data_IF_650093219158
#
_entry.id   IF_650093219158
#
_cell.length_a   1.000
_cell.length_b   1.000
_cell.length_c   1.000
_cell.angle_alpha   90.00
_cell.angle_beta   90.00
_cell.angle_gamma   90.00
#
_symmetry.space_group_name_H-M   'P 1'
#
loop_
_entity.id
_entity.type
_entity.pdbx_description
1 polymer ?
#
# COMPACT_ATOMS: atom_id res chain seq x y z
N UNK A 1 13.88 10.39 26.11
CA UNK A 1 12.65 11.31 25.18
C UNK A 1 13.40 11.74 24.32
N UNK A 2 13.33 11.35 23.19
CA UNK A 2 13.58 11.81 22.09
C UNK A 2 12.09 11.04 20.96
N UNK A 3 11.00 11.57 20.90
CA UNK A 3 10.11 11.14 20.17
C UNK A 3 10.48 11.47 18.72
N UNK A 4 11.21 10.65 17.92
CA UNK A 4 11.32 11.38 16.60
C UNK A 4 10.32 11.48 15.80
N UNK A 5 9.71 12.74 14.69
CA UNK A 5 8.88 13.00 14.13
C UNK A 5 8.98 12.32 12.79
N UNK A 6 9.85 11.70 12.29
CA UNK A 6 10.37 11.35 10.97
C UNK A 6 9.58 9.82 10.69
N UNK A 7 8.89 9.08 11.38
CA UNK A 7 8.13 7.72 12.06
C UNK A 7 6.89 8.33 11.17
N UNK A 8 6.53 9.34 11.49
CA UNK A 8 5.28 9.86 11.14
C UNK A 8 5.01 10.23 9.53
N UNK A 9 6.36 10.47 8.96
CA UNK A 9 6.42 10.89 7.39
C UNK A 9 6.13 9.78 6.55
N UNK A 10 6.04 8.41 6.81
CA UNK A 10 5.37 6.98 6.14
C UNK A 10 4.12 6.92 6.40
N UNK A 11 3.56 7.09 7.42
CA UNK A 11 2.02 7.14 8.06
C UNK A 11 1.28 7.96 6.96
N UNK A 12 2.22 9.61 6.63
CA UNK A 12 1.06 10.32 5.98
C UNK A 12 1.24 9.88 4.13
N UNK A 13 2.05 9.76 4.03
CA UNK A 13 2.23 9.74 2.14
C UNK A 13 1.32 8.74 1.72
N UNK A 14 1.23 7.71 2.07
CA UNK A 14 0.64 6.71 1.67
C UNK A 14 -1.09 6.94 1.62
N UNK A 15 -1.51 7.22 2.73
CA UNK A 15 -2.80 7.98 2.54
C UNK A 15 -3.32 8.75 1.91
N UNK A 16 -2.33 9.92 1.63
CA UNK A 16 -2.29 10.92 0.96
C UNK A 16 -2.75 10.60 -0.49
N UNK A 17 -1.76 10.00 -0.93
CA UNK A 17 -1.43 9.33 -2.34
C UNK A 17 -3.00 8.47 -2.51
N UNK A 18 -3.52 7.95 -1.55
CA UNK A 18 -4.68 6.60 -1.68
C UNK A 18 -5.86 7.71 -1.92
N UNK A 19 -5.94 8.65 -1.09
CA UNK A 19 -6.89 9.51 -1.27
C UNK A 19 -7.25 10.73 -2.29
N UNK A 20 -6.14 10.53 -2.77
CA UNK A 20 -5.99 11.91 -3.84
C UNK A 20 -7.00 10.52 -5.27
N UNK A 21 -6.32 9.58 -5.36
CA UNK A 21 -6.66 8.37 -6.50
C UNK A 21 -8.24 8.13 -6.44
N UNK A 22 -8.78 7.97 -5.31
CA UNK A 22 -10.15 7.45 -4.98
C UNK A 22 -11.17 8.80 -4.62
N UNK A 23 -10.96 9.97 -4.82
CA UNK A 23 -12.06 11.41 -4.81
C UNK A 23 -12.44 11.65 -6.14
N UNK A 24 -13.70 11.32 -6.64
CA UNK A 24 -14.25 11.30 -8.13
C UNK A 24 -14.73 12.93 -8.41
N UNK A 25 -13.92 14.18 -8.28
CA UNK A 25 -13.56 15.16 -9.04
C UNK A 25 -12.77 15.95 -8.70
N UNK A 26 -13.29 16.49 -7.05
CA UNK A 26 -12.72 17.77 -6.73
C UNK A 26 -11.42 17.53 -5.46
N UNK A 27 -11.29 16.49 -5.01
CA UNK A 27 -9.64 16.10 -4.51
C UNK A 27 -8.55 15.94 -5.37
N UNK A 28 -9.10 14.95 -6.42
CA UNK A 28 -7.95 15.00 -7.71
C UNK A 28 -7.27 16.30 -7.52
N UNK A 29 -8.49 17.38 -8.20
CA UNK A 29 -7.43 18.70 -8.55
C UNK A 29 -7.31 19.15 -7.38
N UNK A 30 -7.69 19.05 -6.11
CA UNK A 30 -6.86 19.58 -4.57
C UNK A 30 -5.50 18.89 -4.25
N UNK A 31 -5.42 17.80 -4.67
CA UNK A 31 -4.10 17.28 -4.13
C UNK A 31 -2.93 17.34 -5.23
N UNK A 32 -3.92 17.65 -6.21
CA UNK A 32 -2.74 17.90 -7.62
C UNK A 32 -2.36 19.43 -7.55
N UNK A 33 -2.96 20.20 -6.54
CA UNK A 33 -2.97 21.39 -5.65
C UNK A 33 -1.82 21.37 -4.77
N UNK A 34 -2.06 20.12 -3.75
CA UNK A 34 -1.39 20.34 -2.93
C UNK A 34 0.30 19.56 -2.92
N UNK A 35 0.45 18.75 -3.96
CA UNK A 35 1.67 18.86 -4.48
C UNK A 35 2.47 19.36 -4.92
N UNK A 36 2.26 19.88 -5.77
CA UNK A 36 2.64 21.47 -6.68
C UNK A 36 3.26 22.40 -5.30
N UNK A 37 1.80 22.69 -4.44
CA UNK A 37 2.48 23.91 -3.65
C UNK A 37 3.89 23.57 -2.21
N UNK A 38 3.69 21.73 -1.63
CA UNK A 38 4.24 21.42 -0.90
C UNK A 38 5.61 21.94 -1.91
N UNK A 39 5.61 21.42 -2.72
CA UNK A 39 6.98 21.28 -3.45
C UNK A 39 7.25 22.86 -3.28
N UNK A 40 6.24 24.18 -3.58
CA UNK A 40 6.97 25.24 -3.59
C UNK A 40 7.02 25.31 -2.29
N UNK A 41 6.17 24.81 -1.03
CA UNK A 41 6.62 25.71 0.15
C UNK A 41 7.85 25.22 0.54
N UNK A 42 8.31 23.36 0.50
CA UNK A 42 9.97 23.43 0.56
C UNK A 42 10.72 23.92 -0.12
N UNK A 43 10.42 24.62 -0.93
CA UNK A 43 11.31 25.20 -1.99
C UNK A 43 11.72 26.61 -1.52
N UNK A 44 10.50 27.42 -0.78
CA UNK A 44 10.47 28.56 -0.26
C UNK A 44 10.59 29.11 1.01
N UNK A 45 11.69 29.05 1.75
CA UNK A 45 11.88 29.15 3.06
C UNK A 45 10.38 29.93 3.70
N UNK A 46 9.56 29.50 4.38
CA UNK A 46 8.47 30.81 5.22
C UNK A 46 8.81 31.42 5.91
N UNK A 47 9.57 32.34 5.22
CA UNK A 47 9.63 34.10 5.48
C UNK A 47 8.70 34.87 5.06
N UNK A 48 7.78 34.65 4.34
CA UNK A 48 6.85 35.42 3.23
C UNK A 48 5.67 35.23 3.96
N UNK A 49 4.05 35.97 4.38
CA UNK A 49 3.13 35.97 4.72
C UNK A 49 2.73 34.93 3.14
N UNK A 50 2.86 35.05 2.30
CA UNK A 50 2.02 33.56 1.33
C UNK A 50 2.39 32.61 1.54
N UNK A 51 3.67 32.12 2.48
CA UNK A 51 3.75 30.88 2.67
C UNK A 51 3.38 30.38 4.14
N UNK A 52 3.58 30.89 5.02
CA UNK A 52 2.43 30.52 5.88
C UNK A 52 0.65 30.53 5.34
N UNK A 53 0.33 31.11 4.30
CA UNK A 53 -1.34 31.08 3.98
C UNK A 53 -1.26 30.03 3.33
N UNK A 54 0.16 29.43 2.24
CA UNK A 54 0.08 28.57 1.46
C UNK A 54 0.51 26.61 2.40
N UNK A 55 0.90 27.40 3.54
CA UNK A 55 1.29 25.86 4.10
C UNK A 55 -0.30 25.56 5.18
N UNK A 56 -1.21 26.87 5.30
CA UNK A 56 -2.26 26.92 5.96
C UNK A 56 -3.44 25.84 5.32
N UNK A 57 -3.57 26.45 4.20
CA UNK A 57 -4.46 25.91 3.04
C UNK A 57 -4.06 24.28 2.79
N UNK A 58 -2.90 24.06 2.75
CA UNK A 58 -2.40 22.44 2.13
C UNK A 58 -2.59 21.83 3.76
N UNK A 59 -2.88 21.69 5.10
CA UNK A 59 -3.27 21.63 6.17
C UNK A 59 -4.81 21.47 6.24
N UNK A 60 -5.28 22.53 5.85
CA UNK A 60 -6.80 22.39 5.54
C UNK A 60 -7.40 21.31 5.21
N UNK A 61 -6.53 21.27 3.41
CA UNK A 61 -7.26 20.01 2.46
C UNK A 61 -6.35 19.07 3.10
N UNK A 62 -5.59 18.76 3.94
CA UNK A 62 -5.34 17.03 4.35
C UNK A 62 -6.40 17.62 5.47
N UNK A 63 -6.65 18.09 6.25
CA UNK A 63 -7.80 17.91 7.22
C UNK A 63 -8.94 17.54 6.69
N UNK A 64 -9.39 18.13 5.69
CA UNK A 64 -10.69 17.84 4.93
C UNK A 64 -10.60 16.01 3.62
N UNK A 65 -9.18 16.27 3.47
CA UNK A 65 -8.83 14.77 3.27
C UNK A 65 -8.51 13.50 4.49
N UNK A 66 -8.69 14.00 4.99
CA UNK A 66 -8.38 12.99 6.46
C UNK A 66 -10.04 12.66 6.80
N UNK A 67 -11.22 13.91 6.47
CA UNK A 67 -12.20 13.68 7.02
C UNK A 67 -12.80 12.72 5.91
N UNK A 68 -12.80 12.68 4.87
CA UNK A 68 -13.02 11.52 3.57
C UNK A 68 -13.30 9.93 4.06
N UNK A 69 -12.36 9.74 4.97
CA UNK A 69 -11.68 7.96 4.76
C UNK A 69 -12.45 8.24 6.27
N UNK A 70 -13.49 8.96 6.91
CA UNK A 70 -13.99 8.33 8.18
C UNK A 70 -15.89 8.22 8.05
N UNK A 71 -16.16 7.47 9.05
CA UNK A 71 -16.96 6.19 8.95
C UNK A 71 -17.40 6.01 8.00
N UNK A 72 -16.65 4.92 7.61
CA UNK A 72 -16.79 4.08 5.79
C UNK A 72 -16.37 2.99 6.26
N UNK A 73 -17.20 1.68 5.43
CA UNK A 73 -16.92 0.60 5.65
C UNK A 73 -15.39 0.13 4.86
N UNK A 74 -14.36 0.09 4.94
CA UNK A 74 -13.64 -0.46 4.43
C UNK A 74 -12.94 -1.89 4.74
N UNK A 75 -12.59 -2.49 3.14
CA UNK A 75 -12.21 -3.93 3.10
C UNK A 75 -10.88 -3.66 2.90
N UNK A 76 -10.10 -4.54 3.76
CA UNK A 76 -8.68 -4.90 3.75
C UNK A 76 -8.14 -6.11 3.18
N UNK A 77 -7.86 -6.28 1.81
CA UNK A 77 -7.24 -7.82 1.97
C UNK A 77 -5.51 -7.86 2.26
N UNK A 78 -5.61 -8.87 2.65
CA UNK A 78 -3.78 -9.12 3.39
C UNK A 78 -3.42 -8.22 4.64
N UNK A 79 -4.83 -7.45 5.29
CA UNK A 79 -4.72 -7.07 6.74
C UNK A 79 -3.71 -7.44 7.32
N UNK A 80 -3.41 -8.96 7.69
CA UNK A 80 -2.61 -9.47 9.03
C UNK A 80 -1.44 -9.37 8.24
N UNK A 81 -0.97 -9.08 6.93
CA UNK A 81 0.26 -8.79 6.65
C UNK A 81 1.40 -7.46 7.17
N UNK A 82 2.46 -7.42 6.68
CA UNK A 82 3.21 -6.18 7.21
C UNK A 82 2.38 -4.61 6.99
N UNK A 83 2.11 -4.19 5.86
CA UNK A 83 1.89 -3.17 5.54
C UNK A 83 0.00 -3.26 5.39
N UNK A 84 -0.68 -4.19 5.48
CA UNK A 84 -1.77 -4.35 5.95
C UNK A 84 -2.09 -4.06 7.28
N UNK A 85 -1.36 -4.80 8.18
CA UNK A 85 -1.75 -4.20 9.43
C UNK A 85 -1.57 -2.90 10.15
N UNK A 86 -0.30 -1.91 9.18
CA UNK A 86 -0.40 -1.50 10.02
C UNK A 86 -1.82 0.05 9.37
N UNK A 87 -1.88 -0.40 8.28
CA UNK A 87 -3.05 0.35 7.68
C UNK A 87 -4.48 -0.13 8.55
N UNK A 88 -4.71 -0.89 9.08
CA UNK A 88 -5.92 -1.86 9.69
C UNK A 88 -5.86 -0.92 11.18
N UNK A 89 -4.71 -0.69 11.32
CA UNK A 89 -4.34 -0.23 12.65
C UNK A 89 -4.70 1.55 13.10
N UNK A 90 -4.45 1.66 11.31
CA UNK A 90 -4.76 3.23 11.49
C UNK A 90 -6.36 3.94 10.76
N UNK A 91 -6.80 2.76 10.07
CA UNK A 91 -8.40 3.16 9.85
C UNK A 91 -9.13 2.62 11.00
N UNK A 92 -9.40 1.70 11.85
CA UNK A 92 -9.93 1.12 12.50
C UNK A 92 -10.46 2.15 13.81
N UNK A 93 -9.79 2.68 14.32
CA UNK A 93 -10.16 4.10 14.95
C UNK A 93 -11.40 4.88 14.52
N UNK A 94 -11.62 5.16 13.45
CA UNK A 94 -12.84 5.84 12.63
C UNK A 94 -13.39 5.07 11.68
N UNK A 95 -13.51 4.14 11.03
CA UNK A 95 -13.90 3.01 9.93
C UNK A 95 -14.43 2.17 10.90
N UNK A 96 -15.36 1.15 10.26
CA UNK A 96 -15.69 -0.52 9.82
C UNK A 96 -14.34 -1.32 9.27
N UNK A 97 -13.56 -1.86 9.58
CA UNK A 97 -12.64 -2.26 8.61
C UNK A 97 -12.60 -3.90 8.88
N UNK A 98 -13.07 -4.71 7.72
CA UNK A 98 -13.11 -6.04 7.51
C UNK A 98 -11.94 -6.54 6.96
N UNK A 99 -11.38 -7.29 7.04
CA UNK A 99 -9.80 -7.78 6.82
C UNK A 99 -10.19 -9.46 6.54
N UNK A 100 -9.76 -9.37 4.88
CA UNK A 100 -9.55 -11.13 4.48
C UNK A 100 -7.62 -11.24 4.31
N UNK A 101 -7.99 -12.53 4.88
CA UNK A 101 -6.07 -12.61 4.79
C UNK A 101 -6.29 -14.63 4.99
N UNK A 102 -5.49 -14.99 4.25
CA UNK A 102 -5.01 -16.28 4.60
C UNK A 102 -3.73 -16.68 5.57
N UNK A 103 -3.12 -15.86 5.76
CA UNK A 103 -2.00 -15.72 6.75
C UNK A 103 -0.86 -16.62 6.33
N UNK A 104 -0.60 -16.51 4.93
CA UNK A 104 0.61 -17.51 4.28
C UNK A 104 1.60 -16.47 4.91
N UNK A 105 1.62 -15.50 4.74
CA UNK A 105 3.05 -14.16 5.41
C UNK A 105 2.73 -13.39 6.29
N UNK A 106 1.16 -13.54 6.34
CA UNK A 106 0.56 -12.43 7.42
C UNK A 106 0.75 -13.15 8.99
N UNK A 107 0.44 -12.50 9.88
CA UNK A 107 0.15 -12.62 11.18
C UNK A 107 -1.11 -11.88 12.02
N UNK A 108 -2.23 -12.60 12.07
CA UNK A 108 -2.98 -12.51 12.70
C UNK A 108 -2.96 -12.02 14.19
N UNK A 109 -2.01 -12.45 14.84
CA UNK A 109 -1.22 -11.87 15.94
C UNK A 109 -0.72 -9.99 16.13
N UNK A 110 -0.37 -9.65 14.92
CA UNK A 110 -0.18 -8.59 14.77
C UNK A 110 -1.75 -7.60 15.10
N UNK A 111 -2.90 -7.95 15.06
CA UNK A 111 -4.06 -7.56 14.83
C UNK A 111 -4.57 -7.83 16.14
N UNK A 112 -4.22 -8.88 17.51
CA UNK A 112 -4.98 -9.70 18.27
C UNK A 112 -5.61 -8.38 19.02
N UNK A 113 -5.02 -7.36 19.44
CA UNK A 113 -5.73 -6.52 20.40
C UNK A 113 -7.23 -5.69 19.82
N UNK A 114 -7.16 -5.59 18.00
CA UNK A 114 -8.22 -5.13 17.75
C UNK A 114 -9.40 -6.31 17.74
N UNK A 115 -9.28 -7.21 17.31
CA UNK A 115 -10.30 -8.60 17.17
C UNK A 115 -10.63 -9.07 18.72
N UNK A 116 -9.54 -8.80 19.32
CA UNK A 116 -10.41 -8.76 20.92
C UNK A 116 -11.35 -7.93 21.67
N UNK A 117 -11.04 -6.25 20.93
CA UNK A 117 -11.70 -5.57 21.57
C UNK A 117 -13.02 -5.46 20.10
N UNK A 118 -13.11 -6.49 19.25
CA UNK A 118 -13.98 -6.32 18.08
C UNK A 118 -13.97 -4.83 17.32
N UNK A 119 -13.29 -4.24 17.05
CA UNK A 119 -12.89 -3.14 16.33
C UNK A 119 -12.55 -3.37 14.58
N UNK A 120 -12.64 -4.77 14.66
CA UNK A 120 -12.25 -5.20 13.10
C UNK A 120 -12.71 -6.45 12.83
N UNK A 121 -13.60 -6.52 11.99
CA UNK A 121 -13.92 -8.00 11.34
C UNK A 121 -12.91 -9.09 10.40
N UNK A 122 -12.27 -9.95 10.58
CA UNK A 122 -11.32 -10.57 10.12
C UNK A 122 -12.18 -11.86 9.30
N UNK A 123 -11.61 -12.52 8.17
CA UNK A 123 -12.35 -13.13 7.23
C UNK A 123 -11.05 -13.80 6.50
N UNK A 124 -10.84 -15.46 7.43
CA UNK A 124 -9.33 -15.98 6.83
C UNK A 124 -9.82 -17.35 5.79
N UNK A 125 -9.42 -16.31 4.81
CA UNK A 125 -9.84 -16.73 3.38
C UNK A 125 -8.91 -16.07 2.72
N UNK A 126 -8.34 -16.86 1.52
CA UNK A 126 -8.12 -16.42 0.53
C UNK A 126 -8.89 -15.31 -0.15
N UNK A 127 -8.33 -13.98 -1.06
CA UNK A 127 -8.79 -12.87 -1.86
C UNK A 127 -9.74 -13.46 -2.64
N UNK A 128 -9.28 -14.09 -3.62
CA UNK A 128 -9.89 -14.94 -4.42
C UNK A 128 -10.97 -15.41 -4.24
N UNK A 129 -11.31 -15.82 -2.75
CA UNK A 129 -12.45 -16.15 -2.68
C UNK A 129 -14.18 -14.85 -2.22
N UNK A 130 -13.58 -13.30 -2.04
CA UNK A 130 -14.26 -12.85 -1.74
C UNK A 130 -15.61 -12.58 -2.23
N UNK A 131 -16.02 -13.19 -3.63
CA UNK A 131 -17.49 -12.95 -3.75
C UNK A 131 -18.35 -14.41 -3.45
N UNK A 132 -17.56 -15.21 -2.69
CA UNK A 132 -18.46 -15.82 -1.87
C UNK A 132 -18.80 -15.10 -0.74
N UNK A 133 -18.83 -14.00 0.03
CA UNK A 133 -19.07 -13.18 1.26
C UNK A 133 -20.38 -11.93 0.32
N UNK A 134 -21.29 -12.22 0.94
CA UNK A 134 -22.24 -10.88 0.91
C UNK A 134 -21.44 -9.65 2.06
N UNK A 135 -20.35 -9.17 1.21
CA UNK A 135 -19.81 -8.18 1.98
C UNK A 135 -19.86 -6.51 1.29
N UNK A 136 -20.44 -5.62 1.82
CA UNK A 136 -20.37 -4.03 1.69
C UNK A 136 -18.83 -3.58 2.04
N UNK A 137 -18.60 -2.47 1.32
CA UNK A 137 -17.66 -1.58 1.19
C UNK A 137 -17.70 -0.35 0.48
N UNK A 138 -17.15 0.74 0.98
CA UNK A 138 -16.92 2.25 0.64
C UNK A 138 -15.53 2.20 -0.32
N UNK A 139 -14.62 1.54 0.33
CA UNK A 139 -13.33 1.66 -0.17
C UNK A 139 -12.31 0.06 -0.21
N UNK A 140 -11.69 -0.44 -1.25
CA UNK A 140 -11.17 -1.74 -1.21
C UNK A 140 -9.52 -1.28 -0.80
N UNK A 141 -8.85 -1.71 -0.13
CA UNK A 141 -7.05 -2.14 -0.15
C UNK A 141 -6.94 -3.20 -0.67
N UNK A 142 -6.38 -3.44 -1.33
CA UNK A 142 -6.01 -5.11 -1.73
C UNK A 142 -4.45 -5.06 -1.66
N UNK A 143 -3.84 -5.71 -0.70
CA UNK A 143 -2.65 -5.86 -0.34
C UNK A 143 -2.50 -7.21 -0.43
N UNK A 144 -3.25 -8.26 -0.66
CA UNK A 144 -2.92 -9.45 -0.09
C UNK A 144 -2.39 -10.05 -1.60
N UNK A 145 -1.36 -9.87 -2.02
CA UNK A 145 -0.25 -10.54 -2.58
C UNK A 145 0.98 -11.20 -2.22
N UNK A 146 1.92 -12.49 -3.15
CA UNK A 146 3.26 -12.25 -2.26
C UNK A 146 4.18 -11.49 -2.87
N UNK A 147 4.89 -11.59 -1.89
CA UNK A 147 5.60 -9.97 -2.41
C UNK A 147 6.97 -10.00 -2.34
N UNK A 148 7.92 -11.46 -2.67
CA UNK A 148 8.98 -11.13 -2.68
C UNK A 148 9.22 -12.26 -4.06
N UNK A 149 10.32 -11.53 -4.97
CA UNK A 149 10.57 -12.43 -6.01
C UNK A 149 11.11 -13.84 -5.99
N UNK A 150 11.43 -14.25 -4.70
CA UNK A 150 11.99 -15.48 -4.21
C UNK A 150 11.01 -16.97 -4.46
N UNK A 151 9.41 -16.27 -4.16
CA UNK A 151 8.42 -17.06 -3.54
C UNK A 151 8.58 -17.40 -5.01
N UNK A 152 8.07 -16.39 -6.37
CA UNK A 152 7.77 -17.01 -7.46
C UNK A 152 8.17 -17.72 -8.41
N UNK A 153 10.06 -17.63 -8.00
CA UNK A 153 11.09 -18.41 -8.65
C UNK A 153 10.75 -20.05 -7.54
N UNK A 154 10.54 -20.40 -5.99
CA UNK A 154 10.03 -21.13 -5.86
C UNK A 154 8.95 -22.13 -6.46
N UNK A 155 8.10 -21.14 -6.74
CA UNK A 155 5.92 -21.22 -7.33
C UNK A 155 5.94 -20.88 -8.46
N UNK A 156 5.95 -20.54 -9.16
CA UNK A 156 5.64 -19.91 -10.71
C UNK A 156 4.37 -19.88 -10.49
N UNK A 157 3.13 -20.95 -10.17
CA UNK A 157 2.02 -20.88 -10.17
C UNK A 157 1.18 -19.90 -9.35
N UNK A 158 2.13 -19.04 -8.00
CA UNK A 158 1.72 -17.88 -8.08
C UNK A 158 1.71 -16.71 -8.67
N UNK A 159 1.81 -16.73 -10.03
CA UNK A 159 1.58 -15.99 -11.06
C UNK A 159 0.03 -15.99 -11.34
N UNK A 160 -0.24 -17.23 -11.64
CA UNK A 160 -1.81 -17.36 -11.69
C UNK A 160 -2.45 -17.10 -10.67
N UNK A 161 -2.44 -17.80 -9.21
CA UNK A 161 -3.12 -16.81 -8.14
C UNK A 161 -2.86 -15.75 -8.17
N UNK A 162 -2.18 -14.85 -8.28
CA UNK A 162 -2.61 -13.41 -8.00
C UNK A 162 -3.39 -12.27 -9.68
N UNK A 163 -3.35 -13.50 -10.75
CA UNK A 163 -4.35 -13.20 -11.38
C UNK A 163 -5.53 -13.21 -10.81
N UNK A 164 -6.28 -14.36 -10.72
CA UNK A 164 -7.25 -15.10 -9.92
C UNK A 164 -7.93 -14.02 -9.03
N UNK A 165 -6.87 -13.53 -8.11
CA UNK A 165 -7.12 -12.35 -6.57
C UNK A 165 -7.59 -11.57 -7.29
N UNK A 166 -6.56 -10.61 -8.25
CA UNK A 166 -6.76 -9.51 -8.71
C UNK A 166 -8.42 -9.91 -9.96
N UNK A 167 -8.67 -10.79 -10.41
CA UNK A 167 -9.71 -10.64 -11.43
C UNK A 167 -10.86 -10.25 -10.39
N UNK A 168 -10.97 -11.54 -9.19
CA UNK A 168 -12.13 -11.64 -8.24
C UNK A 168 -11.99 -10.33 -7.48
N UNK A 169 -11.23 -9.40 -7.24
CA UNK A 169 -11.12 -8.40 -6.24
C UNK A 169 -11.97 -7.23 -7.50
N UNK A 170 -11.93 -7.05 -8.70
CA UNK A 170 -12.06 -6.09 -9.59
C UNK A 170 -13.25 -6.47 -9.87
N UNK A 171 -13.53 -7.56 -9.95
CA UNK A 171 -15.26 -7.62 -10.26
C UNK A 171 -15.99 -7.46 -9.04
N UNK A 172 -15.60 -7.64 -7.80
CA UNK A 172 -16.20 -7.78 -6.38
C UNK A 172 -16.10 -5.39 -6.54
N UNK A 173 -15.32 -4.82 -7.09
CA UNK A 173 -15.27 -3.60 -6.73
C UNK A 173 -16.48 -2.81 -7.84
N UNK A 174 -16.48 -3.71 -9.08
CA UNK A 174 -17.54 -3.20 -10.21
C UNK A 174 -18.59 -3.59 -9.74
N UNK A 175 -18.96 -4.57 -9.12
CA UNK A 175 -20.17 -4.96 -8.87
C UNK A 175 -21.32 -4.22 -7.98
N UNK A 176 -20.14 -3.43 -6.82
CA UNK A 176 -20.26 -2.75 -5.52
C UNK A 176 -20.17 -1.41 -6.28
N UNK A 177 -19.80 -0.60 -6.85
CA UNK A 177 -19.13 0.45 -7.31
C UNK A 177 -18.02 1.15 -6.47
N UNK A 178 -17.24 -0.02 -6.07
CA UNK A 178 -15.94 0.90 -4.84
C UNK A 178 -14.92 0.88 -6.16
N UNK A 179 -14.45 2.08 -5.35
CA UNK A 179 -12.75 1.79 -5.30
C UNK A 179 -11.72 1.29 -4.94
N UNK A 180 -10.74 1.24 -5.31
CA UNK A 180 -9.63 -0.31 -5.25
C UNK A 180 -8.18 0.71 -4.94
N UNK A 181 -7.57 0.96 -4.36
CA UNK A 181 -6.19 1.05 -3.94
C UNK A 181 -5.45 -0.04 -3.73
N UNK A 182 -4.61 -0.48 -4.59
CA UNK A 182 -3.56 -1.58 -4.58
C UNK A 182 -2.01 -1.53 -4.62
N UNK A 183 -1.22 -2.61 -3.83
CA UNK A 183 -0.18 -2.63 -3.91
C UNK A 183 0.77 -2.89 -5.40
N UNK A 184 1.29 -2.53 -6.40
CA UNK A 184 2.38 -2.86 -6.79
C UNK A 184 3.89 -2.53 -6.22
N UNK A 185 4.93 -2.81 -7.07
CA UNK A 185 6.07 -2.50 -6.96
C UNK A 185 7.00 -2.09 -7.56
N UNK A 186 7.95 -1.21 -7.17
CA UNK A 186 8.92 -0.52 -7.86
C UNK A 186 10.19 -1.80 -8.47
N UNK A 187 10.31 -3.17 -7.98
CA UNK A 187 10.59 -3.98 -8.77
C UNK A 187 10.50 -4.01 -9.98
N UNK A 188 9.43 -3.50 -10.60
CA UNK A 188 9.04 -3.06 -12.78
C UNK A 188 9.96 -2.69 -12.92
N UNK A 189 10.29 -1.36 -12.54
CA UNK A 189 11.49 -0.78 -12.77
C UNK A 189 13.06 -1.39 -13.39
N UNK A 190 12.82 -2.66 -12.86
CA UNK A 190 14.05 -3.45 -12.79
C UNK A 190 15.15 -3.44 -14.29
N UNK A 191 16.08 -2.71 -14.60
CA UNK A 191 16.72 -2.65 -15.48
C UNK A 191 16.77 -1.01 -15.94
N UNK A 192 15.42 -0.52 -15.45
CA UNK A 192 15.23 0.93 -15.98
C UNK A 192 16.17 1.82 -14.96
N UNK A 193 17.04 2.82 -15.36
CA UNK A 193 17.75 4.13 -15.05
C UNK A 193 17.21 5.01 -14.19
N UNK A 194 17.53 5.50 -12.66
CA UNK A 194 16.65 6.45 -12.00
C UNK A 194 16.68 7.99 -12.92
N UNK A 195 15.93 8.78 -12.79
CA UNK A 195 14.76 9.02 -11.69
C UNK A 195 13.51 7.66 -12.22
N UNK A 196 13.33 6.86 -11.38
CA UNK A 196 11.77 6.37 -12.05
C UNK A 196 10.58 7.13 -12.15
N UNK A 197 9.79 6.94 -13.32
CA UNK A 197 8.83 7.34 -13.57
C UNK A 197 7.45 6.74 -13.74
N UNK A 198 6.09 6.85 -13.68
CA UNK A 198 5.21 6.41 -13.55
C UNK A 198 4.68 6.26 -14.94
N UNK A 199 4.94 7.23 -15.85
CA UNK A 199 5.01 6.80 -17.53
C UNK A 199 5.60 6.00 -18.36
N UNK A 200 7.10 5.69 -17.59
CA UNK A 200 7.78 4.79 -18.45
C UNK A 200 6.74 3.07 -18.37
N UNK A 201 6.83 2.76 -19.82
CA UNK A 201 6.23 1.15 -19.46
C UNK A 201 7.73 0.58 -19.26
N UNK A 202 7.10 -0.36 -18.09
CA UNK A 202 8.03 -1.30 -17.11
C UNK A 202 8.04 -2.88 -17.98
N UNK A 203 9.29 -3.07 -18.26
CA UNK A 203 9.61 -4.63 -18.29
C UNK A 203 9.36 -5.89 -17.66
N UNK A 204 9.49 -6.84 -18.61
CA UNK A 204 9.30 -7.28 -17.55
C UNK A 204 10.18 -8.33 -17.08
N UNK A 205 10.68 -9.02 -15.88
CA UNK A 205 11.85 -9.18 -15.84
C UNK A 205 12.14 -11.02 -15.05
N UNK A 206 11.17 -10.92 -14.14
CA UNK A 206 11.18 -12.58 -13.61
C UNK A 206 9.26 -12.88 -12.81
N UNK A 207 8.90 -13.81 -12.95
CA UNK A 207 7.82 -13.83 -12.87
C UNK A 207 7.03 -13.05 -11.90
N UNK A 208 7.77 -12.53 -10.67
CA UNK A 208 6.92 -11.28 -9.73
C UNK A 208 6.79 -10.11 -10.28
N UNK A 209 7.36 -9.63 -11.65
CA UNK A 209 7.16 -8.40 -12.33
C UNK A 209 6.33 -8.74 -12.95
N UNK A 210 5.91 -9.98 -13.31
CA UNK A 210 5.06 -10.31 -14.52
C UNK A 210 3.81 -10.16 -13.85
N UNK A 211 3.68 -11.29 -12.76
CA UNK A 211 2.60 -11.20 -12.17
C UNK A 211 2.04 -9.54 -11.49
N UNK A 212 2.87 -8.36 -11.26
CA UNK A 212 2.36 -7.30 -11.02
C UNK A 212 2.20 -6.42 -12.04
N UNK A 213 3.04 -6.56 -13.18
CA UNK A 213 2.73 -5.74 -14.49
C UNK A 213 1.19 -6.13 -15.03
N UNK A 214 0.84 -7.41 -14.83
CA UNK A 214 -0.64 -8.06 -15.21
C UNK A 214 -1.62 -7.34 -14.36
N UNK A 215 -1.36 -7.19 -13.44
CA UNK A 215 -2.37 -6.18 -12.04
C UNK A 215 -2.36 -5.18 -12.55
N UNK A 216 -1.66 -4.40 -13.08
CA UNK A 216 -1.55 -2.64 -13.40
C UNK A 216 -2.33 -2.86 -14.84
N UNK A 217 -1.96 -4.11 -16.48
CA UNK A 217 -2.85 -3.61 -17.44
C UNK A 217 -4.66 -4.37 -17.06
N UNK A 218 -4.43 -5.16 -16.11
CA UNK A 218 -6.45 -5.34 -15.78
C UNK A 218 -6.78 -4.12 -15.27
N UNK A 219 -6.22 -3.86 -14.11
CA UNK A 219 -7.00 -2.58 -13.57
C UNK A 219 -7.25 -1.69 -14.49
N UNK A 220 -6.00 -1.11 -15.43
CA UNK A 220 -6.63 -0.29 -16.47
C UNK A 220 -7.38 -0.64 -17.21
N UNK A 221 -7.72 -1.64 -18.18
CA UNK A 221 -8.69 -2.81 -18.74
C UNK A 221 -10.25 -2.16 -18.14
N UNK A 222 -10.33 -2.55 -16.60
CA UNK A 222 -11.48 -2.68 -16.04
C UNK A 222 -11.96 -1.84 -15.82
N UNK A 223 -11.08 -0.17 -16.16
CA UNK A 223 -11.12 1.10 -15.35
C UNK A 223 -11.63 1.80 -17.01
N UNK A 224 -11.35 1.17 -18.11
CA UNK A 224 -11.43 1.96 -19.34
C UNK A 224 -12.72 1.06 -19.72
N UNK A 225 -13.29 -0.34 -19.19
CA UNK A 225 -14.61 -0.99 -19.54
C UNK A 225 -15.41 -0.72 -18.93
N UNK A 226 -15.43 -0.35 -17.10
CA UNK A 226 -16.45 -0.39 -16.57
C UNK A 226 -16.89 0.69 -15.36
N UNK A 227 -15.71 1.38 -15.57
CA UNK A 227 -15.09 2.50 -15.16
C UNK A 227 -14.42 2.09 -13.18
N UNK A 228 -14.36 1.86 -13.12
CA UNK A 228 -13.83 0.80 -11.84
C UNK A 228 -12.44 1.78 -11.50
N UNK A 229 -12.58 3.08 -10.54
CA UNK A 229 -11.56 3.67 -10.26
C UNK A 229 -10.58 2.81 -9.43
N UNK A 230 -9.36 2.99 -9.98
CA UNK A 230 -7.77 2.41 -9.81
C UNK A 230 -6.81 2.83 -9.22
N UNK A 231 -6.09 2.47 -7.94
CA UNK A 231 -4.42 3.33 -7.77
C UNK A 231 -3.83 1.92 -7.27
N UNK A 232 -2.53 1.86 -8.35
CA UNK A 232 -1.54 1.03 -8.30
C UNK A 232 -0.65 1.81 -7.62
N UNK A 233 -0.33 1.14 -6.46
CA UNK A 233 0.90 2.31 -5.39
C UNK A 233 2.25 0.98 -5.63
N UNK A 234 2.97 1.48 -6.62
CA UNK A 234 4.73 1.46 -7.00
C UNK A 234 5.76 1.54 -5.65
N UNK A 235 5.33 0.41 -4.64
CA UNK A 235 6.12 0.40 -3.21
C UNK A 235 7.47 -0.10 -3.48
N UNK A 236 7.96 1.16 -3.10
CA UNK A 236 9.82 1.32 -2.90
C UNK A 236 10.21 0.86 -1.55
N UNK A 237 11.09 0.03 -1.73
CA UNK A 237 11.30 -1.04 0.05
C UNK A 237 10.95 -0.69 1.12
N UNK A 238 10.20 -1.02 1.38
CA UNK A 238 9.18 -0.58 2.40
C UNK A 238 9.61 -1.25 3.63
N UNK A 239 10.15 -0.59 5.00
CA UNK A 239 10.13 -1.36 6.42
C UNK A 239 9.65 -1.10 6.98
N UNK A 240 9.11 -1.46 8.59
CA UNK A 240 9.21 -1.17 9.69
C UNK A 240 8.36 -1.83 10.49
N UNK A 241 8.02 -1.28 11.83
CA UNK A 241 6.74 -2.63 12.40
C UNK A 241 5.83 -3.60 12.33
N UNK A 242 6.49 -4.65 12.30
CA UNK A 242 4.78 -5.91 11.54
C UNK A 242 5.56 -6.74 10.68
N UNK A 243 6.75 -6.61 10.53
CA UNK A 243 7.25 -7.13 9.15
C UNK A 243 7.72 -8.82 10.11
N UNK A 244 7.64 -8.83 10.78
CA UNK A 244 8.32 -10.04 11.55
C UNK A 244 7.56 -11.37 10.86
N UNK A 245 6.11 -11.36 10.32
CA UNK A 245 5.73 -12.78 10.19
C UNK A 245 6.38 -13.34 8.47
N UNK A 246 7.02 -11.71 7.88
CA UNK A 246 7.76 -12.29 6.61
C UNK A 246 9.12 -13.27 6.66
N UNK A 247 9.31 -13.48 8.15
CA UNK A 247 10.97 -14.00 7.93
C UNK A 247 11.92 -13.66 6.87
N UNK A 248 12.87 -14.91 6.28
CA UNK A 248 13.47 -14.37 5.17
C UNK A 248 13.02 -13.55 4.05
N UNK A 249 11.72 -13.30 4.04
CA UNK A 249 11.34 -12.68 2.90
C UNK A 249 11.05 -11.07 3.36
N UNK A 250 11.15 -10.48 4.42
CA UNK A 250 11.11 -9.18 5.22
C UNK A 250 11.89 -8.49 4.75
N UNK A 251 11.68 -7.10 4.40
CA UNK A 251 12.56 -6.22 3.97
C UNK A 251 14.28 -6.67 4.51
N UNK A 252 15.49 -6.03 3.54
CA UNK A 252 16.63 -6.52 4.32
C UNK A 252 17.08 -5.44 5.36
N UNK A 253 16.75 -4.07 5.52
CA UNK A 253 17.02 -2.58 6.62
C UNK A 253 15.93 -4.26 7.81
N UNK A 254 15.25 -4.51 7.88
CA UNK A 254 14.09 -5.21 8.82
C UNK A 254 15.15 -6.38 9.12
N UNK A 255 15.74 -6.87 8.41
CA UNK A 255 16.16 -8.08 9.03
C UNK A 255 17.41 -7.68 9.42
N UNK A 256 18.48 -6.75 8.39
CA UNK A 256 19.59 -6.32 9.30
C UNK A 256 19.37 -5.97 10.82
N UNK A 257 17.96 -4.89 11.11
CA UNK A 257 18.16 -4.68 12.81
C UNK A 257 17.80 -5.82 13.63
N UNK A 258 17.19 -7.11 12.97
CA UNK A 258 16.94 -8.54 13.78
C UNK A 258 18.32 -8.94 13.69
N UNK A 259 18.79 -9.01 12.73
CA UNK A 259 20.63 -9.99 13.15
C UNK A 259 21.53 -8.78 14.05
N UNK A 260 21.32 -7.60 14.00
CA UNK A 260 22.37 -6.79 15.46
C UNK A 260 21.41 -6.90 16.71
N UNK A 261 20.24 -6.69 16.55
CA UNK A 261 19.04 -7.20 17.92
C UNK A 261 19.69 -8.50 18.95
N UNK A 262 19.89 -9.82 17.39
CA UNK A 262 20.06 -11.11 18.42
C UNK A 262 21.88 -11.14 18.43
N UNK A 263 22.35 -10.58 18.20
CA UNK A 263 23.90 -10.56 18.16
C UNK A 263 24.28 -11.52 16.76
N UNK A 264 23.79 -11.40 15.67
CA UNK A 264 24.18 -11.83 14.55
C UNK A 264 24.89 -10.74 13.84
N UNK A 265 25.59 -11.37 12.78
CA UNK A 265 26.01 -10.34 11.71
C UNK A 265 24.73 -10.74 10.58
N UNK A 266 24.92 -9.15 10.09
CA UNK A 266 24.17 -9.43 8.91
C UNK A 266 24.66 -9.65 7.94
N UNK A 267 23.42 -10.33 6.54
CA UNK A 267 24.42 -10.35 5.36
C UNK A 267 23.89 -9.19 3.85
N UNK A 268 25.19 -9.12 4.25
CA UNK A 268 25.38 -8.25 2.47
C UNK A 268 25.15 -9.26 1.44
N UNK A 269 24.06 -9.22 0.11
CA UNK A 269 24.17 -9.96 -0.67
C UNK A 269 24.57 -9.25 -1.73
N UNK A 270 25.80 -9.50 -2.69
CA UNK A 270 26.64 -8.87 -3.19
C UNK A 270 27.67 -7.80 -2.96
N UNK A 271 28.17 -6.96 -3.63
CA UNK A 271 29.29 -6.13 -3.01
C UNK A 271 28.87 -4.70 -1.87
N UNK A 272 27.48 -4.82 -1.64
CA UNK A 272 27.19 -4.00 -0.79
C UNK A 272 27.01 -2.55 -1.72
N UNK A 273 27.46 -2.09 -2.64
CA UNK A 273 27.07 -0.89 -3.33
C UNK A 273 25.36 -0.45 -4.05
N UNK A 274 24.70 -1.42 -3.93
CA UNK A 274 22.89 -1.61 -4.26
C UNK A 274 22.57 -0.35 -3.54
N UNK A 275 21.96 0.56 -4.14
CA UNK A 275 21.02 1.75 -3.83
C UNK A 275 19.28 1.10 -3.94
N UNK A 276 19.10 1.43 -3.31
CA UNK A 276 17.26 1.54 -2.85
C UNK A 276 16.94 2.85 -1.88
N UNK A 277 15.62 2.99 -2.53
CA UNK A 277 15.04 4.31 -2.18
C UNK A 277 14.09 3.66 -0.61
N UNK A 278 14.29 4.23 0.85
CA UNK A 278 13.58 3.30 1.72
C UNK A 278 12.66 3.97 2.53
#
# INVERSE_FOLDING_TARGET
>A
MVRDPELAYCRITLLEKSLLAVSSDISHKIGLLYLIFHRFATVWKLNSHYGLILYLLCNQVMILMQNTIKNKEVLVTGGAGFIGTNLVRTLAPDNEVTVIDNLHTGSEGNLKDLIEKKQIKVIRDDAKNIGKYKLQSDLVFHLGFPSASPMYRENPNLVSEVVAGMTSILEYCKDNSVNIVYSSTSSIYNGVKPPHREDIVPGVTDFYTEARIYTERLSKLYNDLFGVNVAAMRFFSIYGKYEKAKGGYANLVTQFLWNIRDKQEPVIYGDGEQRRDF
#
